data_IF_997526824303
#
_entry.id   IF_997526824303
#
_cell.length_a   1.000
_cell.length_b   1.000
_cell.length_c   1.000
_cell.angle_alpha   90.00
_cell.angle_beta   90.00
_cell.angle_gamma   90.00
#
_symmetry.space_group_name_H-M   'P 1'
#
loop_
_entity.id
_entity.type
_entity.pdbx_description
1 polymer ?
#
# COMPACT_ATOMS: atom_id res chain seq x y z
N UNK A 1 26.52 8.75 -10.65
CA UNK A 1 25.00 8.56 -11.19
C UNK A 1 24.76 7.26 -10.41
N UNK A 2 23.63 7.17 -10.27
CA UNK A 2 22.29 5.53 -10.01
C UNK A 2 21.28 6.01 -10.57
N UNK A 3 20.59 4.88 -10.87
CA UNK A 3 18.88 4.87 -11.25
C UNK A 3 18.60 3.40 -10.76
N UNK A 4 17.90 3.62 -9.78
CA UNK A 4 16.76 2.46 -8.96
C UNK A 4 15.72 3.07 -9.11
N UNK A 5 14.76 1.39 -9.34
CA UNK A 5 13.65 1.67 -8.92
C UNK A 5 13.05 0.03 -8.06
N UNK A 6 12.04 0.24 -7.48
CA UNK A 6 11.50 -1.19 -7.06
C UNK A 6 9.70 -1.26 -7.46
N UNK A 7 9.61 -2.33 -8.11
CA UNK A 7 8.52 -3.12 -8.68
C UNK A 7 7.57 -3.60 -7.80
N UNK A 8 6.18 -3.56 -7.80
CA UNK A 8 5.19 -3.75 -7.41
C UNK A 8 3.85 -4.65 -8.18
N UNK A 9 2.98 -5.18 -7.79
CA UNK A 9 1.66 -6.19 -8.41
C UNK A 9 1.29 -4.82 -9.16
N UNK A 10 0.75 -4.46 -8.33
CA UNK A 10 -0.46 -2.86 -8.53
C UNK A 10 -1.48 -3.56 -9.06
N UNK A 11 -2.06 -2.88 -10.22
CA UNK A 11 -3.45 -3.42 -10.74
C UNK A 11 -3.13 -4.73 -12.26
N UNK A 12 -1.58 -4.25 -12.66
CA UNK A 12 -1.05 -5.04 -13.69
C UNK A 12 -0.73 -6.33 -13.32
N UNK A 13 -0.54 -6.89 -11.85
CA UNK A 13 -0.64 -8.50 -11.26
C UNK A 13 -1.05 -8.67 -10.44
N UNK A 14 -2.42 -8.69 -10.44
CA UNK A 14 -2.98 -8.77 -9.13
C UNK A 14 -3.60 -10.40 -9.03
N UNK A 15 -3.52 -10.13 -7.50
CA UNK A 15 -3.71 -12.04 -7.05
C UNK A 15 -4.50 -12.40 -7.80
N UNK A 16 -4.85 -14.08 -8.24
CA UNK A 16 -5.77 -14.81 -8.33
C UNK A 16 -7.23 -15.23 -8.04
N UNK A 17 -7.48 -14.01 -7.01
CA UNK A 17 -8.72 -13.78 -6.05
C UNK A 17 -10.00 -13.70 -7.34
N UNK A 18 -10.94 -14.93 -6.36
CA UNK A 18 -12.27 -15.02 -7.10
C UNK A 18 -13.02 -13.76 -6.58
N UNK A 19 -12.99 -12.27 -6.86
CA UNK A 19 -14.25 -11.16 -6.59
C UNK A 19 -15.87 -12.17 -6.35
N UNK A 20 -16.72 -11.87 -5.23
CA UNK A 20 -17.61 -12.56 -5.18
C UNK A 20 -17.80 -14.22 -5.28
N UNK A 21 -16.64 -14.85 -5.13
CA UNK A 21 -17.03 -15.99 -5.51
C UNK A 21 -17.16 -16.33 -6.74
N UNK A 22 -17.19 -15.71 -7.86
CA UNK A 22 -16.92 -16.01 -9.29
C UNK A 22 -16.00 -15.32 -10.45
N UNK A 23 -15.71 -13.86 -9.90
CA UNK A 23 -15.19 -13.12 -11.06
C UNK A 23 -13.72 -13.01 -10.84
N UNK A 24 -12.66 -13.87 -11.47
CA UNK A 24 -11.05 -14.16 -11.23
C UNK A 24 -10.76 -12.48 -11.86
N UNK A 25 -10.28 -11.09 -11.43
CA UNK A 25 -10.29 -10.21 -11.95
C UNK A 25 -8.98 -10.27 -13.53
N UNK A 26 -8.16 -11.50 -12.68
CA UNK A 26 -7.16 -11.64 -14.27
C UNK A 26 -7.63 -12.18 -15.30
N UNK A 27 -8.86 -12.07 -15.38
CA UNK A 27 -9.26 -13.19 -16.68
C UNK A 27 -10.01 -12.00 -17.24
N UNK A 28 -9.98 -10.60 -17.02
CA UNK A 28 -10.93 -9.73 -17.02
C UNK A 28 -9.77 -8.65 -17.55
N UNK A 29 -8.80 -8.45 -16.78
CA UNK A 29 -7.79 -7.37 -16.99
C UNK A 29 -6.52 -7.94 -18.27
N UNK A 30 -6.23 -6.57 -18.98
CA UNK A 30 -4.94 -7.05 -19.45
C UNK A 30 -3.84 -7.26 -18.06
N UNK A 31 -3.07 -8.58 -17.69
CA UNK A 31 -2.12 -8.85 -16.65
C UNK A 31 -0.52 -9.54 -17.48
N UNK A 32 0.13 -9.03 -16.50
CA UNK A 32 1.64 -9.49 -16.37
C UNK A 32 2.42 -9.24 -16.08
N UNK A 33 4.02 -9.88 -15.85
CA UNK A 33 4.44 -9.59 -14.63
C UNK A 33 4.84 -7.99 -14.45
N UNK A 34 4.92 -7.62 -12.96
CA UNK A 34 6.00 -6.19 -13.00
C UNK A 34 7.05 -5.76 -13.87
N UNK A 35 7.06 -4.70 -14.72
CA UNK A 35 8.48 -4.84 -15.93
C UNK A 35 8.35 -2.84 -15.14
N UNK A 36 9.43 -2.69 -16.15
CA UNK A 36 9.98 -1.48 -15.47
C UNK A 36 10.61 -0.93 -17.71
N UNK A 37 9.72 0.39 -18.11
CA UNK A 37 10.48 1.07 -18.89
C UNK A 37 10.86 2.41 -18.49
N UNK A 38 11.86 2.75 -18.42
CA UNK A 38 12.30 3.96 -18.12
C UNK A 38 13.77 4.79 -19.29
N UNK A 39 13.28 6.10 -19.32
CA UNK A 39 14.62 6.94 -20.01
C UNK A 39 14.97 8.09 -19.48
N UNK A 40 16.24 8.18 -18.93
CA UNK A 40 16.60 9.75 -18.55
C UNK A 40 17.51 9.98 -19.65
N UNK A 41 17.02 11.66 -19.75
CA UNK A 41 17.83 12.13 -20.94
C UNK A 41 18.38 13.98 -19.99
N UNK A 42 19.80 13.79 -20.84
CA UNK A 42 20.78 14.22 -19.83
C UNK A 42 21.01 15.37 -20.96
N UNK A 43 21.21 17.01 -20.94
CA UNK A 43 21.18 18.21 -21.59
C UNK A 43 22.76 18.62 -21.16
N UNK A 44 23.27 18.62 -21.97
CA UNK A 44 24.56 19.38 -21.50
C UNK A 44 24.78 20.79 -21.52
N UNK A 45 25.88 21.26 -20.92
CA UNK A 45 25.67 22.79 -21.24
C UNK A 45 26.75 23.47 -22.73
N UNK A 46 27.08 22.05 -23.39
CA UNK A 46 27.57 22.70 -24.63
C UNK A 46 26.68 22.23 -25.81
N UNK A 47 25.56 21.54 -25.21
CA UNK A 47 24.44 21.71 -26.06
C UNK A 47 24.35 19.93 -26.77
N UNK A 48 25.06 19.21 -26.34
CA UNK A 48 25.04 17.66 -26.10
C UNK A 48 23.92 17.00 -26.02
N UNK A 49 23.66 15.91 -26.31
CA UNK A 49 22.30 14.76 -25.43
C UNK A 49 22.90 13.30 -25.44
N UNK A 50 22.41 12.91 -24.30
CA UNK A 50 23.03 11.58 -23.51
C UNK A 50 21.61 10.55 -23.44
N UNK A 51 21.22 9.83 -23.65
CA UNK A 51 19.91 8.98 -23.06
C UNK A 51 20.33 7.86 -22.10
N UNK A 52 20.03 7.38 -21.34
CA UNK A 52 20.20 6.70 -20.15
C UNK A 52 18.73 5.17 -20.45
N UNK A 53 19.19 4.23 -20.76
CA UNK A 53 17.37 4.04 -20.95
C UNK A 53 17.19 2.46 -20.37
N UNK A 54 16.27 2.11 -20.02
CA UNK A 54 16.49 0.26 -19.71
C UNK A 54 16.45 -0.46 -20.98
N UNK A 55 17.13 -1.40 -20.35
CA UNK A 55 17.70 -2.43 -21.42
C UNK A 55 18.24 -3.44 -20.47
N UNK A 56 19.08 -4.69 -20.85
CA UNK A 56 19.89 -5.92 -20.29
C UNK A 56 21.13 -5.50 -19.64
N UNK A 57 21.46 -4.22 -19.45
CA UNK A 57 22.60 -3.89 -18.81
C UNK A 57 22.19 -3.47 -17.07
N UNK A 58 20.94 -3.13 -17.01
CA UNK A 58 20.68 -3.35 -15.81
C UNK A 58 20.37 -4.16 -14.89
N UNK A 59 20.30 -4.14 -13.79
CA UNK A 59 20.56 -5.66 -12.67
C UNK A 59 19.45 -5.87 -11.42
N UNK A 60 18.59 -6.57 -11.33
CA UNK A 60 18.02 -6.64 -10.48
C UNK A 60 18.05 -7.87 -9.17
N UNK A 61 17.33 -7.28 -7.37
CA UNK A 61 17.74 -8.28 -6.69
C UNK A 61 15.84 -8.28 -6.08
N UNK A 62 15.66 -9.65 -5.58
CA UNK A 62 14.76 -8.96 -4.41
C UNK A 62 14.39 -8.40 -3.76
N UNK A 63 13.82 -7.70 -3.51
CA UNK A 63 13.66 -6.51 -1.97
C UNK A 63 13.55 -6.81 -0.81
N UNK A 64 12.83 -6.11 0.01
CA UNK A 64 12.14 -6.27 1.25
C UNK A 64 10.97 -7.01 1.54
N UNK A 65 10.13 -6.34 0.34
CA UNK A 65 8.73 -6.87 -0.30
C UNK A 65 8.54 -7.92 -0.47
N UNK A 66 7.95 -8.42 0.29
CA UNK A 66 7.95 -9.93 0.21
C UNK A 66 6.33 -10.29 -0.64
N UNK A 67 5.49 -9.47 -0.41
CA UNK A 67 4.48 -9.45 -0.59
C UNK A 67 3.58 -8.44 -1.09
N UNK A 68 3.30 -8.26 -2.05
CA UNK A 68 2.25 -6.54 -1.83
C UNK A 68 0.80 -6.99 -2.74
N UNK A 69 -0.45 -6.45 -2.36
CA UNK A 69 -1.34 -6.83 -2.99
C UNK A 69 -1.90 -5.70 -3.07
N UNK A 70 -2.94 -5.02 -4.03
CA UNK A 70 -3.89 -3.61 -3.93
C UNK A 70 -4.77 -3.88 -2.74
N UNK A 71 -5.75 -5.44 -2.85
CA UNK A 71 -6.55 -5.90 -1.79
C UNK A 71 -5.75 -6.42 -0.68
N UNK A 72 -4.99 -7.34 -0.59
CA UNK A 72 -4.52 -7.93 0.66
C UNK A 72 -3.36 -7.27 1.31
N UNK A 73 -2.47 -5.91 1.28
CA UNK A 73 -1.71 -5.24 1.76
C UNK A 73 -0.91 -5.78 1.43
N UNK A 74 0.76 -5.59 2.05
CA UNK A 74 2.39 -5.60 1.98
C UNK A 74 2.98 -6.34 3.31
N UNK A 75 3.54 -7.40 2.72
CA UNK A 75 4.28 -8.21 3.78
C UNK A 75 5.69 -7.70 3.63
N UNK A 76 6.38 -7.35 4.26
CA UNK A 76 7.78 -6.33 4.63
C UNK A 76 8.93 -7.19 5.30
N UNK A 77 9.85 -7.36 5.19
CA UNK A 77 11.07 -8.24 5.82
C UNK A 77 11.98 -7.00 5.55
N UNK A 78 12.03 -6.27 6.82
CA UNK A 78 13.44 -5.14 6.77
C UNK A 78 15.02 -5.92 7.27
N UNK A 79 14.80 -7.25 7.39
CA UNK A 79 16.03 -7.95 7.50
C UNK A 79 16.43 -8.62 6.06
N UNK A 80 16.08 -7.92 5.13
CA UNK A 80 16.10 -8.29 3.72
C UNK A 80 16.42 -6.35 2.99
N UNK A 81 16.36 -5.60 3.74
CA UNK A 81 16.86 -4.27 3.06
C UNK A 81 18.41 -4.33 2.52
N UNK A 82 18.74 -3.37 1.55
CA UNK A 82 19.97 -3.21 1.29
C UNK A 82 20.23 -2.14 1.42
N UNK A 83 21.26 -1.61 2.51
CA UNK A 83 21.55 -0.28 2.66
C UNK A 83 22.10 -0.01 1.52
N UNK A 84 21.48 1.50 1.35
CA UNK A 84 22.11 2.27 0.29
C UNK A 84 22.58 1.40 -1.27
N UNK A 85 21.18 0.75 -1.60
CA UNK A 85 21.33 0.15 -3.05
C UNK A 85 21.87 0.73 -4.04
N UNK A 86 20.41 2.39 -3.55
CA UNK A 86 20.01 3.76 -4.00
C UNK A 86 21.02 4.24 -4.43
N UNK A 87 22.45 4.15 -4.27
CA UNK A 87 24.04 4.96 -3.90
C UNK A 87 24.37 4.61 -5.07
N UNK A 88 25.43 5.74 -5.61
CA UNK A 88 26.17 5.70 -7.13
C UNK A 88 27.87 4.32 -7.00
N UNK A 89 28.08 4.26 -5.08
CA UNK A 89 28.83 3.75 -4.58
C UNK A 89 28.62 2.01 -4.57
N UNK A 90 27.39 1.78 -4.58
CA UNK A 90 27.07 0.66 -4.45
C UNK A 90 27.56 -0.67 -5.58
N UNK A 91 27.75 -1.75 -4.57
CA UNK A 91 28.95 -2.97 -5.74
C UNK A 91 27.15 -3.91 -6.13
N UNK A 92 26.47 -3.71 -6.84
CA UNK A 92 25.71 -4.64 -7.55
C UNK A 92 25.83 -5.72 -8.46
N UNK A 93 27.31 -6.11 -8.10
CA UNK A 93 28.06 -7.25 -9.19
C UNK A 93 27.58 -8.62 -8.88
N UNK A 94 26.91 -8.86 -7.70
CA UNK A 94 26.39 -10.02 -7.37
C UNK A 94 24.49 -10.19 -7.81
N UNK A 95 23.75 -9.13 -8.26
CA UNK A 95 22.59 -9.11 -8.83
C UNK A 95 22.87 -9.56 -10.24
N UNK A 96 21.92 -10.18 -10.35
CA UNK A 96 21.35 -10.51 -11.88
C UNK A 96 21.30 -9.88 -12.59
N UNK A 97 21.54 -10.62 -13.65
CA UNK A 97 21.02 -9.23 -14.91
C UNK A 97 19.56 -9.19 -15.43
N UNK A 98 18.74 -7.95 -15.92
CA UNK A 98 17.47 -7.67 -16.26
C UNK A 98 17.77 -8.63 -17.55
N UNK A 99 16.10 -8.96 -17.69
CA UNK A 99 15.71 -9.00 -18.59
C UNK A 99 14.68 -8.83 -19.89
N UNK A 100 14.75 -8.62 -21.12
CA UNK A 100 13.89 -8.08 -21.84
C UNK A 100 12.50 -8.47 -21.81
N UNK A 101 11.61 -7.76 -21.61
CA UNK A 101 10.04 -8.10 -21.54
C UNK A 101 9.21 -7.55 -22.26
N UNK A 102 8.13 -8.39 -23.20
CA UNK A 102 7.51 -7.95 -24.01
C UNK A 102 6.24 -8.21 -23.50
N UNK A 103 5.06 -7.12 -23.02
CA UNK A 103 4.09 -7.17 -22.49
C UNK A 103 3.30 -7.72 -23.56
N UNK A 104 2.40 -8.01 -23.54
CA UNK A 104 1.50 -8.87 -24.84
C UNK A 104 -0.24 -7.59 -24.17
N UNK A 105 -0.81 -7.02 -24.97
CA UNK A 105 -2.09 -6.36 -24.92
C UNK A 105 -2.09 -4.91 -24.10
N UNK A 106 -0.71 -4.49 -24.01
CA UNK A 106 -0.57 -2.95 -23.77
C UNK A 106 -0.58 -2.24 -25.32
N UNK A 107 -1.69 -1.52 -24.68
CA UNK A 107 -1.53 -0.06 -25.75
C UNK A 107 -0.05 0.82 -25.77
N UNK A 108 -0.23 2.01 -26.75
CA UNK A 108 0.88 2.26 -26.72
C UNK A 108 0.71 3.75 -25.34
N UNK A 109 2.37 3.71 -25.25
CA UNK A 109 2.15 4.71 -23.91
C UNK A 109 1.83 6.29 -24.36
N UNK A 110 1.33 6.52 -23.24
CA UNK A 110 0.60 7.92 -23.28
C UNK A 110 1.42 8.66 -21.60
N UNK A 111 1.21 9.97 -22.16
CA UNK A 111 1.54 10.89 -20.90
C UNK A 111 0.09 10.87 -20.12
N UNK A 112 0.62 10.64 -18.69
CA UNK A 112 -0.30 10.83 -17.86
C UNK A 112 -1.42 12.14 -17.58
N UNK A 113 -3.02 12.05 -18.28
CA UNK A 113 -3.95 13.25 -18.40
C UNK A 113 -4.18 13.88 -16.70
N UNK A 114 -3.88 12.76 -16.09
CA UNK A 114 -4.67 13.36 -14.81
C UNK A 114 -3.12 13.40 -13.87
N UNK A 115 -3.85 14.41 -12.31
CA UNK A 115 -2.83 14.82 -11.64
C UNK A 115 -2.09 13.08 -11.10
N UNK A 116 -1.37 12.98 -10.44
CA UNK A 116 -0.45 11.51 -9.87
C UNK A 116 -1.47 11.67 -8.46
N UNK A 117 -1.42 9.96 -8.13
CA UNK A 117 -1.79 10.16 -6.18
C UNK A 117 -0.82 10.58 -5.60
N UNK A 118 -1.04 11.51 -4.54
CA UNK A 118 0.11 11.41 -3.65
C UNK A 118 -0.59 11.28 -2.27
N UNK A 119 -0.06 11.72 -1.38
CA UNK A 119 -0.04 11.62 0.53
C UNK A 119 -0.89 13.49 0.32
N UNK A 120 -2.03 13.27 0.39
CA UNK A 120 -2.30 14.99 0.62
C UNK A 120 -2.65 15.41 2.07
N UNK A 121 -2.66 14.61 2.72
CA UNK A 121 -2.47 14.73 4.65
C UNK A 121 -1.78 13.77 5.14
N UNK A 122 -1.68 14.21 6.51
CA UNK A 122 -0.92 13.24 7.51
C UNK A 122 -1.96 13.54 8.84
N UNK A 123 -2.78 12.05 9.13
CA UNK A 123 -3.44 11.81 10.13
C UNK A 123 -2.75 11.58 11.53
N UNK A 124 -3.10 11.73 12.86
CA UNK A 124 -2.86 11.38 13.49
C UNK A 124 -4.00 10.74 14.62
N UNK A 125 -3.89 9.18 15.34
CA UNK A 125 -4.92 8.59 15.73
C UNK A 125 -5.18 9.76 16.91
N UNK A 126 -6.50 9.29 17.49
CA UNK A 126 -7.37 10.22 18.60
C UNK A 126 -7.07 9.26 20.11
N UNK A 127 -7.00 7.90 19.65
CA UNK A 127 -6.75 7.34 20.86
C UNK A 127 -6.39 5.99 20.45
N UNK A 128 -6.19 4.97 21.55
CA UNK A 128 -5.09 3.82 21.33
C UNK A 128 -5.72 2.80 22.78
N UNK A 129 -6.25 2.09 22.38
CA UNK A 129 -7.20 0.59 23.12
C UNK A 129 -6.56 -0.58 23.28
N UNK A 130 -5.89 -0.87 24.42
CA UNK A 130 -5.36 -2.12 24.83
C UNK A 130 -6.82 -3.33 24.75
N UNK A 131 -7.38 -3.83 23.85
CA UNK A 131 -8.72 -4.78 23.24
C UNK A 131 -8.01 -6.26 24.30
N UNK A 132 -7.49 -6.57 24.11
CA UNK A 132 -6.47 -7.78 25.04
C UNK A 132 -5.22 -7.66 24.90
N UNK A 133 -4.09 -8.55 25.54
CA UNK A 133 -2.85 -8.35 25.58
C UNK A 133 -2.10 -8.37 24.84
N UNK A 134 -1.55 -7.02 24.04
CA UNK A 134 -0.59 -6.90 23.22
C UNK A 134 -1.60 -6.93 21.74
N UNK A 135 -2.49 -6.69 21.90
CA UNK A 135 -3.56 -5.99 21.40
C UNK A 135 -4.61 -4.74 20.98
N UNK A 136 -3.69 -3.81 20.38
CA UNK A 136 -4.09 -2.19 20.50
C UNK A 136 -4.99 -1.98 19.15
N UNK A 137 -5.83 -1.29 19.67
CA UNK A 137 -6.80 -0.48 18.68
C UNK A 137 -6.79 1.03 18.55
N UNK A 138 -5.97 1.65 17.64
CA UNK A 138 -5.63 2.87 16.96
C UNK A 138 -7.44 3.37 16.54
N UNK A 139 -7.93 4.63 16.94
CA UNK A 139 -8.63 5.01 16.23
C UNK A 139 -8.19 6.81 15.64
N UNK A 140 -8.19 6.65 13.84
CA UNK A 140 -8.03 7.69 13.49
C UNK A 140 -9.17 8.63 13.34
N UNK A 141 -10.29 8.10 14.07
CA UNK A 141 -11.32 9.87 14.23
C UNK A 141 -12.12 10.20 12.97
N UNK A 142 -11.27 9.66 11.56
CA UNK A 142 -11.62 9.97 10.37
C UNK A 142 -11.53 8.46 9.04
N UNK A 143 -12.96 7.62 8.39
CA UNK A 143 -12.45 7.17 8.07
C UNK A 143 -11.46 7.67 6.43
N UNK A 144 -10.93 6.84 5.48
CA UNK A 144 -10.13 8.06 4.71
C UNK A 144 -8.81 6.46 3.75
N UNK A 145 -8.88 6.93 2.78
CA UNK A 145 -8.23 5.69 2.05
C UNK A 145 -6.28 6.10 1.67
N UNK A 146 -6.02 5.41 2.47
CA UNK A 146 -4.34 5.49 2.29
C UNK A 146 -3.72 4.92 2.98
N UNK A 147 -3.02 5.06 3.75
CA UNK A 147 -1.63 4.07 4.72
C UNK A 147 -1.89 4.50 5.61
N UNK A 148 -1.16 3.23 6.84
CA UNK A 148 -0.65 2.94 7.92
C UNK A 148 0.86 3.03 7.76
N UNK A 149 1.63 4.57 8.78
CA UNK A 149 2.91 4.47 9.02
C UNK A 149 2.99 3.88 10.20
N UNK A 150 4.05 3.21 10.61
CA UNK A 150 4.62 2.26 11.56
C UNK A 150 5.75 3.21 12.06
N UNK A 151 5.80 3.33 13.29
CA UNK A 151 7.12 3.95 14.30
C UNK A 151 7.16 2.63 15.31
N UNK A 152 8.44 1.78 14.92
CA UNK A 152 8.87 1.05 16.36
C UNK A 152 10.06 0.80 16.05
N UNK A 153 10.45 0.41 17.65
CA UNK A 153 11.81 0.15 18.12
C UNK A 153 11.65 -1.84 18.72
N UNK A 154 12.95 -2.61 18.38
CA UNK A 154 12.27 -3.83 18.63
C UNK A 154 12.83 -5.02 18.95
N UNK A 155 13.32 -6.04 19.17
CA UNK A 155 13.72 -6.62 18.68
C UNK A 155 14.39 -6.98 17.62
N UNK A 156 15.70 -7.69 16.35
CA UNK A 156 15.77 -8.02 15.30
C UNK A 156 14.98 -9.54 15.27
N UNK A 157 13.48 -9.39 13.74
CA UNK A 157 12.88 -10.51 13.66
C UNK A 157 11.57 -10.26 14.49
N UNK A 158 11.02 -9.65 15.29
CA UNK A 158 10.11 -9.46 15.49
C UNK A 158 9.02 -8.84 14.93
N UNK A 159 8.02 -9.66 14.66
CA UNK A 159 6.85 -8.98 13.27
C UNK A 159 5.90 -8.19 13.75
N UNK A 160 5.39 -7.22 13.53
CA UNK A 160 4.17 -6.51 13.92
C UNK A 160 3.37 -6.53 12.45
N UNK A 161 1.93 -6.43 13.19
CA UNK A 161 1.14 -6.32 12.13
C UNK A 161 -0.17 -5.85 12.05
N UNK A 162 -0.37 -5.08 11.29
CA UNK A 162 -1.38 -3.91 11.28
C UNK A 162 -2.88 -4.52 10.00
N UNK A 163 -3.73 -4.97 10.70
CA UNK A 163 -5.47 -4.94 10.16
C UNK A 163 -6.18 -3.68 10.38
N UNK A 164 -6.79 -3.34 8.99
CA UNK A 164 -7.26 -2.15 8.82
C UNK A 164 -8.77 -2.29 8.70
N UNK A 165 -9.62 -1.42 9.45
CA UNK A 165 -11.68 -1.77 9.20
C UNK A 165 -11.84 -0.10 9.39
N UNK A 166 -13.09 -0.57 8.87
CA UNK A 166 -13.99 0.87 9.26
C UNK A 166 -14.34 0.84 10.18
N UNK A 167 -14.98 -0.03 10.53
CA UNK A 167 -15.51 -0.05 12.04
C UNK A 167 -15.61 -0.85 12.97
N UNK A 168 -15.76 -0.37 14.34
CA UNK A 168 -15.56 -1.88 15.18
C UNK A 168 -16.53 -2.65 15.91
N UNK A 169 -16.64 -4.25 15.77
CA UNK A 169 -18.00 -4.34 17.03
C UNK A 169 -17.79 -3.69 18.29
N UNK A 170 -19.30 -4.45 19.00
CA UNK A 170 -19.65 -3.65 20.36
C UNK A 170 -18.51 -4.07 21.15
N UNK A 171 -18.14 -5.25 21.07
CA UNK A 171 -16.97 -5.12 22.18
C UNK A 171 -15.60 -4.43 22.17
N UNK A 172 -15.57 -3.85 20.84
CA UNK A 172 -14.37 -2.75 20.61
C UNK A 172 -13.44 -3.84 19.92
N UNK A 173 -13.58 -5.09 19.57
CA UNK A 173 -12.57 -5.33 18.57
C UNK A 173 -12.50 -5.25 17.28
N UNK A 174 -11.95 -5.37 16.06
CA UNK A 174 -11.92 -4.82 14.50
C UNK A 174 -12.96 -5.45 13.97
N UNK A 175 -13.64 -4.45 13.06
CA UNK A 175 -14.63 -5.34 12.35
C UNK A 175 -13.88 -5.65 10.86
N UNK A 176 -13.68 -6.55 10.22
CA UNK A 176 -12.84 -6.58 9.09
C UNK A 176 -13.92 -6.30 8.10
N UNK A 177 -15.14 -6.87 8.55
CA UNK A 177 -16.36 -7.38 7.53
C UNK A 177 -16.63 -6.10 6.15
N UNK A 178 -16.83 -4.92 6.77
CA UNK A 178 -16.92 -4.08 6.08
C UNK A 178 -15.77 -3.36 4.81
N UNK A 179 -14.47 -3.85 4.57
CA UNK A 179 -13.62 -3.57 4.19
C UNK A 179 -12.63 -4.83 3.13
N UNK A 180 -13.72 -6.09 3.63
CA UNK A 180 -12.74 -7.42 2.55
C UNK A 180 -13.16 -7.05 1.44
N UNK A 181 -12.00 -7.22 0.35
CA UNK A 181 -11.74 -7.14 -0.81
C UNK A 181 -12.85 -8.61 -1.34
N UNK A 182 -13.39 -8.16 -2.39
CA UNK A 182 -14.50 -8.90 -3.28
C UNK A 182 -15.40 -9.94 -2.56
N UNK A 183 -16.09 -9.30 -1.20
CA UNK A 183 -16.60 -10.16 -0.33
C UNK A 183 -16.57 -11.76 0.16
N UNK A 184 -14.95 -11.80 -0.20
CA UNK A 184 -14.50 -13.07 0.39
C UNK A 184 -14.36 -13.17 1.90
N UNK A 185 -15.41 -13.79 2.24
CA UNK A 185 -15.97 -13.66 4.04
C UNK A 185 -15.84 -15.00 4.52
N UNK A 186 -15.11 -15.88 4.26
CA UNK A 186 -14.79 -17.45 4.41
C UNK A 186 -14.56 -18.51 3.72
N UNK A 187 -15.54 -19.85 3.28
CA UNK A 187 -15.24 -20.56 2.81
C UNK A 187 -16.71 -21.42 2.39
N UNK A 188 -16.63 -22.41 1.22
CA UNK A 188 -17.87 -22.55 0.72
C UNK A 188 -18.14 -24.15 1.95
N UNK A 189 -18.79 -25.16 1.90
CA UNK A 189 -19.27 -25.74 2.44
C UNK A 189 -18.41 -26.95 2.49
N UNK A 190 -17.33 -27.04 1.42
CA UNK A 190 -16.14 -28.03 1.74
C UNK A 190 -15.06 -27.39 1.93
N UNK A 191 -15.30 -26.01 2.49
CA UNK A 191 -13.48 -25.77 3.35
C UNK A 191 -12.68 -24.79 2.38
N UNK A 192 -13.32 -24.78 1.04
CA UNK A 192 -12.34 -23.76 -0.08
C UNK A 192 -12.45 -22.72 -0.26
N UNK A 193 -12.15 -21.45 0.63
CA UNK A 193 -11.90 -19.95 0.43
C UNK A 193 -12.26 -19.87 -0.50
N UNK A 194 -13.82 -18.61 -0.37
CA UNK A 194 -14.66 -18.15 -1.38
C UNK A 194 -13.64 -16.81 -2.23
N UNK A 195 -12.23 -16.73 -2.01
CA UNK A 195 -12.20 -16.36 -3.19
C UNK A 195 -10.99 -16.98 -4.04
N UNK A 196 -11.35 -18.53 -4.17
CA UNK A 196 -10.46 -19.49 -5.02
C UNK A 196 -9.30 -19.87 -4.06
N UNK A 197 -9.24 -20.92 -4.82
CA UNK A 197 -7.55 -21.32 -4.69
C UNK A 197 -6.61 -21.42 -4.12
N UNK A 198 -6.51 -21.09 -3.30
CA UNK A 198 -5.07 -20.32 -2.11
C UNK A 198 -5.31 -18.77 -1.88
N UNK A 199 -6.53 -18.32 -2.14
CA UNK A 199 -7.03 -17.49 -0.99
C UNK A 199 -7.21 -17.25 0.13
N UNK A 200 -6.89 -16.36 0.61
CA UNK A 200 -7.63 -16.41 2.42
C UNK A 200 -8.96 -16.68 2.66
N UNK A 201 -9.34 -17.31 3.95
CA UNK A 201 -10.38 -17.34 4.03
C UNK A 201 -11.31 -16.00 4.36
N UNK A 202 -10.29 -15.26 4.92
CA UNK A 202 -11.07 -13.74 5.02
C UNK A 202 -9.83 -12.63 3.96
N UNK A 203 -10.21 -12.02 2.96
CA UNK A 203 -9.79 -11.04 1.99
C UNK A 203 -9.54 -10.36 2.91
N UNK A 204 -8.89 -9.65 4.01
CA UNK A 204 -9.31 -8.86 5.05
C UNK A 204 -7.44 -8.05 4.68
N UNK A 205 -7.44 -6.57 5.00
CA UNK A 205 -6.40 -5.78 4.63
C UNK A 205 -5.76 -5.35 5.90
N UNK A 206 -4.66 -6.28 5.47
CA UNK A 206 -3.34 -5.78 6.76
C UNK A 206 -1.96 -6.21 5.71
N UNK A 207 -1.18 -5.08 6.56
CA UNK A 207 0.50 -4.88 6.20
C UNK A 207 0.96 -5.68 7.48
N UNK A 208 2.14 -6.14 7.52
CA UNK A 208 3.11 -6.99 8.12
C UNK A 208 4.53 -6.85 7.98
N UNK A 209 4.76 -6.25 9.18
CA UNK A 209 6.54 -5.55 9.21
C UNK A 209 7.09 -6.58 9.96
N UNK A 210 8.15 -6.98 9.27
CA UNK A 210 9.33 -7.38 10.13
C UNK A 210 10.75 -7.28 10.24
N UNK A 211 10.83 -6.44 11.91
CA UNK A 211 12.14 -5.61 12.22
C UNK A 211 13.39 -6.01 12.21
N UNK A 212 14.18 -5.12 11.45
CA UNK A 212 16.06 -5.27 11.43
C UNK A 212 16.11 -5.65 12.75
N UNK A 213 15.59 -4.79 13.53
CA UNK A 213 16.33 -4.48 15.42
C UNK A 213 17.50 -3.48 15.47
N UNK A 214 17.74 -2.50 14.22
CA UNK A 214 18.72 -1.50 14.75
C UNK A 214 18.28 -0.21 15.11
N UNK A 215 17.56 0.38 15.77
CA UNK A 215 17.06 1.22 16.68
C UNK A 215 15.28 1.76 16.29
N UNK A 216 14.96 2.75 15.74
CA UNK A 216 13.69 3.32 15.86
C UNK A 216 13.47 2.88 14.48
N UNK A 217 12.74 1.97 13.90
CA UNK A 217 12.25 2.10 12.15
C UNK A 217 11.52 2.39 12.21
N UNK A 218 10.85 2.97 10.41
CA UNK A 218 9.76 3.76 10.40
C UNK A 218 9.27 2.69 8.93
N UNK A 219 8.06 2.51 9.25
CA UNK A 219 8.00 1.19 7.70
C UNK A 219 6.63 2.10 7.44
N UNK A 220 6.58 2.09 5.87
CA UNK A 220 4.98 2.82 5.47
C UNK A 220 5.17 1.71 4.10
N UNK A 221 3.85 0.98 3.92
CA UNK A 221 3.94 0.13 2.75
C UNK A 221 4.05 0.93 1.47
N UNK A 222 4.02 0.32 0.18
CA UNK A 222 4.32 1.14 -1.18
C UNK A 222 3.32 0.61 -2.62
N UNK A 223 2.95 -0.69 -2.08
CA UNK A 223 1.79 -1.30 -3.43
C UNK A 223 0.73 -1.45 -3.12
N UNK A 224 0.28 -1.48 -1.87
CA UNK A 224 -1.18 -0.91 -1.51
C UNK A 224 -2.16 0.02 -0.86
N UNK A 225 -3.22 -0.23 -0.75
CA UNK A 225 -3.81 0.94 -0.16
C UNK A 225 -5.52 0.58 0.17
N UNK A 226 -5.32 1.27 1.56
CA UNK A 226 -6.59 0.72 2.40
C UNK A 226 -7.37 1.63 2.89
N UNK A 227 -8.98 1.58 2.82
CA UNK A 227 -10.01 2.34 3.64
C UNK A 227 -10.49 1.90 4.75
N UNK A 228 -9.85 2.83 5.85
CA UNK A 228 -9.96 2.57 6.87
C UNK A 228 -10.13 3.61 8.19
N UNK A 229 -10.60 3.64 9.11
CA UNK A 229 -10.73 4.37 10.56
C UNK A 229 -10.33 4.09 11.41
N UNK A 230 -9.62 2.30 12.04
CA UNK A 230 -9.46 1.90 12.70
C UNK A 230 -8.24 0.83 12.28
N UNK A 231 -7.35 0.97 13.38
CA UNK A 231 -6.37 0.03 12.86
C UNK A 231 -5.85 -0.90 14.12
N UNK A 232 -5.85 -2.07 14.22
CA UNK A 232 -5.42 -3.36 14.60
C UNK A 232 -4.08 -3.66 14.93
N UNK A 233 -3.37 -3.18 15.77
CA UNK A 233 -1.88 -3.45 16.12
C UNK A 233 -1.53 -4.38 16.65
N UNK A 234 -0.92 -5.62 15.99
CA UNK A 234 -0.74 -7.11 17.25
C UNK A 234 0.79 -6.97 16.81
N UNK A 235 1.23 -7.75 17.92
CA UNK A 235 3.11 -8.12 18.17
C UNK A 235 3.78 -6.89 17.92
N UNK A 236 3.46 -5.59 18.48
CA UNK A 236 4.05 -4.85 18.81
C UNK A 236 5.37 -4.51 19.85
N UNK A 237 6.33 -4.51 20.39
CA UNK A 237 7.16 -4.62 21.22
C UNK A 237 6.78 -3.50 22.17
N UNK A 238 6.00 -4.16 23.57
CA UNK A 238 5.68 -3.28 24.70
C UNK A 238 4.46 -2.59 24.16
N UNK A 239 4.00 -1.64 24.72
CA UNK A 239 2.56 -0.44 24.89
C UNK A 239 3.03 0.32 23.54
N UNK A 240 2.23 0.52 22.54
CA UNK A 240 2.81 1.40 21.00
C UNK A 240 1.79 3.05 22.03
N UNK A 241 2.88 3.95 21.89
CA UNK A 241 2.07 5.28 22.50
C UNK A 241 1.10 5.79 20.93
N UNK A 242 0.19 7.15 21.04
CA UNK A 242 -0.36 7.50 19.86
C UNK A 242 0.50 7.82 18.70
N UNK A 243 2.17 7.84 18.87
CA UNK A 243 2.63 8.17 17.87
C UNK A 243 3.52 7.09 17.02
N UNK A 244 3.14 5.95 17.43
CA UNK A 244 3.37 4.57 17.17
C UNK A 244 2.55 4.62 15.81
N UNK A 245 1.67 5.35 15.00
CA UNK A 245 0.79 5.04 13.90
C UNK A 245 1.21 6.98 13.64
N UNK A 246 0.92 6.52 11.78
CA UNK A 246 0.68 8.11 11.50
C UNK A 246 -0.05 7.42 10.17
N UNK A 247 -1.39 8.49 9.94
CA UNK A 247 -2.61 7.80 8.89
C UNK A 247 -2.05 8.97 8.10
N UNK A 248 -1.32 8.14 6.51
CA UNK A 248 -1.43 8.87 5.19
C UNK A 248 -1.93 8.82 4.36
N UNK A 249 -3.26 9.95 4.29
CA UNK A 249 -4.33 10.05 3.52
C UNK A 249 -3.78 10.02 1.51
N UNK A 250 -4.20 8.99 0.93
CA UNK A 250 -3.48 9.01 -0.30
C UNK A 250 -4.72 9.61 -1.60
N UNK A 251 -4.90 10.52 -2.39
CA UNK A 251 -5.73 10.08 -3.41
C UNK A 251 -5.21 10.93 -4.38
N UNK A 252 -5.63 10.90 -5.55
CA UNK A 252 -5.14 12.10 -6.50
C UNK A 252 -5.07 13.54 -6.21
N UNK A 253 -3.92 13.77 -6.35
CA UNK A 253 -3.76 15.62 -6.38
C UNK A 253 -4.58 16.38 -7.03
N UNK A 254 -5.99 16.38 -6.58
CA UNK A 254 -6.68 17.65 -7.54
C UNK A 254 -6.86 18.92 -6.35
N UNK A 255 -6.81 20.44 -7.42
CA UNK A 255 -6.94 20.87 -6.42
C UNK A 255 -7.93 21.30 -5.86
N UNK A 256 -8.53 21.98 -4.58
CA UNK A 256 -10.10 21.94 -4.46
C UNK A 256 -10.51 23.39 -5.03
N UNK A 257 -11.41 23.47 -5.60
CA UNK A 257 -12.34 24.39 -6.47
C UNK A 257 -13.47 25.05 -6.11
N UNK A 258 -14.25 24.65 -5.30
CA UNK A 258 -15.22 25.34 -4.41
C UNK A 258 -15.27 24.93 -3.04
N UNK A 259 -16.32 25.46 -1.88
CA UNK A 259 -16.64 25.69 -0.78
C UNK A 259 -17.60 25.72 -0.72
N UNK A 260 -18.04 24.95 0.62
CA UNK A 260 -19.49 25.18 0.97
C UNK A 260 -19.75 25.61 2.42
N UNK A 261 -20.99 26.75 3.15
CA UNK A 261 -21.03 26.26 4.48
C UNK A 261 -22.53 27.04 4.66
N UNK A 262 -22.88 26.83 5.51
CA UNK A 262 -24.33 27.67 6.25
C UNK A 262 -24.61 27.65 7.10
N UNK A 263 -25.61 27.84 7.60
CA UNK A 263 -25.86 27.99 9.05
C UNK A 263 -26.18 26.86 9.92
N UNK A 264 -26.84 25.85 9.05
CA UNK A 264 -27.32 24.66 9.50
C UNK A 264 -25.81 23.79 9.65
N UNK A 265 -25.24 23.62 11.05
CA UNK A 265 -24.03 22.17 10.89
C UNK A 265 -24.09 21.34 10.48
N UNK A 266 -25.57 20.41 9.98
CA UNK A 266 -25.66 19.47 9.65
C UNK A 266 -25.13 19.10 8.56
N UNK A 267 -25.69 20.56 7.62
CA UNK A 267 -25.20 20.34 6.00
C UNK A 267 -24.12 20.51 6.16
N UNK A 268 -23.52 21.17 7.22
CA UNK A 268 -21.60 21.40 6.94
C UNK A 268 -21.07 20.16 7.03
N UNK A 269 -21.86 19.31 8.44
CA UNK A 269 -21.16 17.98 8.29
C UNK A 269 -21.45 17.00 7.20
N UNK A 270 -22.21 17.68 6.69
CA UNK A 270 -23.06 16.45 5.39
C UNK A 270 -21.71 16.84 4.35
N UNK A 271 -21.69 18.18 3.91
CA UNK A 271 -20.31 18.52 3.37
C UNK A 271 -18.88 17.79 3.52
N UNK A 272 -18.97 18.21 4.35
CA UNK A 272 -17.25 17.31 5.17
C UNK A 272 -17.61 16.24 4.97
N UNK A 273 -18.00 15.28 5.21
CA UNK A 273 -18.25 13.85 4.95
C UNK A 273 -18.34 13.40 3.41
N UNK A 274 -18.96 13.97 2.54
CA UNK A 274 -18.98 14.19 0.87
C UNK A 274 -17.36 14.47 0.49
N UNK A 275 -16.87 15.68 1.07
CA UNK A 275 -15.59 15.72 0.70
C UNK A 275 -14.49 14.47 1.13
N UNK A 276 -14.34 14.01 2.26
CA UNK A 276 -13.70 12.95 2.64
C UNK A 276 -13.99 11.65 1.66
N UNK A 277 -14.99 11.73 1.09
CA UNK A 277 -15.87 10.27 0.63
C UNK A 277 -15.28 9.97 -0.99
N UNK A 278 -15.43 11.67 -1.15
CA UNK A 278 -14.64 11.77 -2.60
C UNK A 278 -13.58 11.27 -2.89
N UNK A 279 -12.74 12.53 -2.18
CA UNK A 279 -11.37 12.37 -1.65
C UNK A 279 -10.64 10.84 -1.65
N UNK A 280 -11.46 9.84 -0.83
CA UNK A 280 -11.11 9.00 -0.86
C UNK A 280 -11.27 7.71 -1.97
N UNK A 281 -12.32 7.89 -2.74
CA UNK A 281 -12.63 7.48 -4.32
C UNK A 281 -11.82 7.91 -5.28
N UNK A 282 -10.84 8.57 -5.66
CA UNK A 282 -10.59 9.52 -6.37
C UNK A 282 -9.36 8.64 -6.51
N UNK A 283 -8.79 7.31 -6.99
CA UNK A 283 -7.81 6.76 -6.98
C UNK A 283 -7.78 6.15 -8.18
N UNK A 284 -6.38 7.32 -9.45
CA UNK A 284 -6.51 6.31 -10.50
C UNK A 284 -7.55 6.69 -11.51
N UNK A 285 -8.68 6.48 -11.40
CA UNK A 285 -9.92 6.06 -11.81
C UNK A 285 -11.49 7.37 -11.58
#
# INVERSE_FOLDING_TARGET
NLVGAMLGNGWYNPLPLEMWGRINIREHLIVGHPCLIAQLNIEYEDGTTQSVATDESWRTHPGPVLRNSVYLGEVYDARRELPEWDKPEFDASSWKPATTYTAEGLGDLTAQSVPPIRVTATLHPQSVTEISPGVFIFDMGQNFAGWARLRVEGPRGTTVKMRMGELLYPDGTLNPMTAVAGQIKGSDPNGTSLGGPGAPLLAEQCDSYTLKGDGLEIYTPRFTFHGFRYIELSGFPGTPGLNAIEGLRLNTDVEPVGRFACSDETLNQIQEMVEWTLLSNLFSV
#
